data_IF_912481345618
#
_entry.id   IF_912481345618
#
_cell.length_a   1.000
_cell.length_b   1.000
_cell.length_c   1.000
_cell.angle_alpha   90.00
_cell.angle_beta   90.00
_cell.angle_gamma   90.00
#
_symmetry.space_group_name_H-M   'P 1'
#
loop_
_entity.id
_entity.type
_entity.pdbx_description
1 polymer ?
#
# COMPACT_ATOMS: atom_id res chain seq x y z
N UNK A 1 12.37 22.25 -2.85
CA UNK A 1 12.21 20.47 -2.71
C UNK A 1 13.37 20.29 -1.61
N UNK A 2 14.43 20.83 -1.41
CA UNK A 2 15.08 20.58 -0.40
C UNK A 2 14.68 21.24 1.01
N UNK A 3 14.56 22.51 0.45
CA UNK A 3 13.94 23.16 2.45
C UNK A 3 12.90 22.83 2.86
N UNK A 4 12.03 21.64 1.81
CA UNK A 4 10.81 21.18 2.43
C UNK A 4 10.94 19.90 2.93
N UNK A 5 11.62 19.26 2.12
CA UNK A 5 11.73 17.54 2.03
C UNK A 5 12.94 17.25 2.79
N UNK A 6 13.98 18.11 2.68
CA UNK A 6 15.23 17.76 3.39
C UNK A 6 16.45 16.85 2.14
N UNK A 7 15.73 16.77 1.34
CA UNK A 7 16.72 16.11 0.01
C UNK A 7 16.11 16.36 -1.16
N UNK A 8 17.33 16.90 -2.07
CA UNK A 8 16.33 17.69 -3.72
C UNK A 8 15.97 16.65 -4.30
N UNK A 9 16.13 15.47 -4.24
CA UNK A 9 16.13 14.56 -5.31
C UNK A 9 14.44 14.08 -4.96
N UNK A 10 14.50 13.44 -3.42
CA UNK A 10 13.65 13.08 -3.30
C UNK A 10 12.05 13.86 -3.04
N UNK A 11 12.69 15.15 -2.64
CA UNK A 11 11.60 16.05 -2.25
C UNK A 11 10.99 16.07 -3.61
N UNK A 12 11.46 16.13 -4.91
CA UNK A 12 11.06 16.40 -6.17
C UNK A 12 9.51 15.53 -6.49
N UNK A 13 10.05 14.38 -5.96
CA UNK A 13 9.01 13.04 -6.03
C UNK A 13 7.64 12.87 -5.26
N UNK A 14 8.19 13.68 -4.10
CA UNK A 14 6.94 13.88 -2.93
C UNK A 14 5.83 14.77 -3.60
N UNK A 15 6.73 16.29 -4.12
CA UNK A 15 5.98 16.95 -4.40
C UNK A 15 4.98 16.93 -5.53
N UNK A 16 5.36 15.73 -6.56
CA UNK A 16 4.44 15.21 -7.93
C UNK A 16 3.51 14.37 -7.22
N UNK A 17 3.74 13.69 -6.17
CA UNK A 17 2.77 12.99 -5.49
C UNK A 17 1.67 13.80 -4.99
N UNK A 18 1.67 14.63 -4.21
CA UNK A 18 1.23 15.40 -3.39
C UNK A 18 0.29 16.35 -4.37
N UNK A 19 1.26 16.61 -5.34
CA UNK A 19 0.62 17.69 -6.62
C UNK A 19 -0.79 16.25 -7.14
N UNK A 20 -0.32 15.69 -7.66
CA UNK A 20 -1.40 14.53 -8.53
C UNK A 20 -2.57 14.06 -7.16
N UNK A 21 -2.39 14.01 -5.99
CA UNK A 21 -3.16 13.54 -5.34
C UNK A 21 -4.22 14.81 -4.98
N UNK A 22 -3.74 15.87 -4.72
CA UNK A 22 -4.74 17.20 -4.60
C UNK A 22 -5.86 17.38 -5.64
N UNK A 23 -5.42 17.40 -7.08
CA UNK A 23 -6.10 17.05 -8.39
C UNK A 23 -6.87 16.03 -8.96
N UNK A 24 -6.83 14.86 -7.75
CA UNK A 24 -7.97 13.89 -7.79
C UNK A 24 -8.88 13.93 -7.35
N UNK A 25 -9.30 14.98 -6.46
CA UNK A 25 -10.54 15.31 -6.07
C UNK A 25 -11.52 16.32 -6.72
N UNK A 26 -11.30 17.03 -7.67
CA UNK A 26 -11.79 17.75 -8.58
C UNK A 26 -12.44 16.84 -9.66
N UNK A 27 -11.89 15.70 -10.38
CA UNK A 27 -12.89 14.87 -10.93
C UNK A 27 -14.00 14.15 -10.09
N UNK A 28 -15.42 14.25 -11.19
CA UNK A 28 -16.39 13.78 -10.71
C UNK A 28 -15.72 11.83 -10.73
N UNK A 29 -15.81 10.85 -10.28
CA UNK A 29 -15.55 9.12 -10.53
C UNK A 29 -16.73 9.32 -11.53
N UNK A 30 -16.51 9.26 -12.67
CA UNK A 30 -17.57 8.22 -14.01
C UNK A 30 -17.54 7.07 -13.72
N UNK A 31 -18.35 6.51 -13.29
CA UNK A 31 -18.37 4.89 -12.98
C UNK A 31 -19.15 3.96 -14.75
N UNK A 32 -18.46 4.56 -15.61
CA UNK A 32 -18.83 3.99 -16.80
C UNK A 32 -17.94 2.89 -17.18
N UNK A 33 -16.58 3.02 -16.40
CA UNK A 33 -15.50 2.48 -16.38
C UNK A 33 -14.71 1.55 -15.41
N UNK A 34 -15.72 0.91 -14.72
CA UNK A 34 -15.13 0.11 -13.77
C UNK A 34 -13.70 -0.26 -14.00
N UNK A 35 -12.62 0.24 -13.34
CA UNK A 35 -11.43 -0.76 -12.66
C UNK A 35 -11.32 -0.92 -11.53
N UNK A 36 -10.61 -1.97 -11.22
CA UNK A 36 -10.63 -2.51 -9.72
C UNK A 36 -9.59 -2.30 -9.16
N UNK A 37 -9.53 -1.64 -7.87
CA UNK A 37 -8.50 -1.08 -6.88
C UNK A 37 -8.73 -2.30 -6.28
N UNK A 38 -7.65 -2.85 -5.61
CA UNK A 38 -7.16 -3.93 -4.72
C UNK A 38 -7.30 -4.21 -3.12
N UNK A 39 -7.56 -4.08 -2.19
CA UNK A 39 -7.32 -4.46 -0.82
C UNK A 39 -7.47 -6.07 -0.30
N UNK A 40 -5.99 -6.07 -0.41
CA UNK A 40 -5.84 -7.87 -0.23
C UNK A 40 -4.97 -7.46 1.18
N UNK A 41 -6.61 -8.66 2.01
CA UNK A 41 -5.90 -8.98 3.73
C UNK A 41 -5.27 -10.37 3.57
N UNK A 42 -4.10 -9.84 4.29
CA UNK A 42 -3.51 -11.25 4.30
C UNK A 42 -3.49 -11.59 6.05
N UNK A 43 -3.47 -12.78 6.41
CA UNK A 43 -3.85 -13.17 7.61
C UNK A 43 -2.24 -14.21 7.95
N UNK A 44 -1.74 -13.51 8.54
CA UNK A 44 -0.24 -14.25 9.64
C UNK A 44 -0.36 -15.43 10.17
N UNK A 45 0.47 -16.33 10.30
CA UNK A 45 0.70 -17.14 11.18
C UNK A 45 1.21 -16.84 12.35
N UNK A 46 1.43 -18.08 13.22
CA UNK A 46 2.13 -17.74 14.43
C UNK A 46 3.62 -17.35 14.39
N UNK A 47 3.77 -17.54 13.09
CA UNK A 47 5.58 -17.49 12.83
C UNK A 47 5.63 -15.95 12.28
N UNK A 48 4.78 -14.74 11.93
CA UNK A 48 4.76 -14.13 11.49
C UNK A 48 4.38 -14.12 9.83
N UNK A 49 4.45 -15.42 9.51
CA UNK A 49 4.52 -15.67 8.03
C UNK A 49 3.22 -15.56 7.58
N UNK A 50 3.32 -15.31 5.87
CA UNK A 50 1.84 -14.98 5.40
C UNK A 50 1.36 -16.34 5.06
N UNK A 51 -0.10 -16.80 5.56
CA UNK A 51 -0.82 -18.11 6.14
C UNK A 51 -1.00 -18.41 4.27
N UNK A 52 -1.13 -17.32 3.39
CA UNK A 52 -1.75 -17.95 2.27
C UNK A 52 -0.94 -16.78 1.00
N UNK A 53 0.04 -17.47 1.10
CA UNK A 53 1.06 -16.49 -0.05
C UNK A 53 0.56 -16.20 -1.93
N UNK A 54 -0.29 -17.58 -1.96
CA UNK A 54 -0.65 -17.11 -3.83
C UNK A 54 -1.94 -16.34 -3.44
N UNK A 55 -2.37 -15.93 -2.47
CA UNK A 55 -3.15 -14.71 -2.89
C UNK A 55 -2.44 -13.60 -3.43
N UNK A 56 -1.37 -13.93 -2.99
CA UNK A 56 -0.53 -11.87 -3.59
C UNK A 56 -0.10 -12.60 -5.28
N UNK A 57 -0.03 -14.19 -5.48
CA UNK A 57 -0.05 -14.64 -6.76
C UNK A 57 -1.13 -14.04 -7.62
N UNK A 58 -2.34 -14.68 -7.03
CA UNK A 58 -3.44 -14.32 -8.08
C UNK A 58 -3.96 -12.89 -7.86
N UNK A 59 -3.63 -11.68 -7.01
CA UNK A 59 -3.47 -10.36 -7.15
C UNK A 59 -2.57 -10.03 -8.09
N UNK A 60 -1.59 -10.80 -7.86
CA UNK A 60 -0.73 -10.10 -9.58
C UNK A 60 -1.11 -10.46 -10.64
N UNK A 61 -1.86 -11.77 -10.85
CA UNK A 61 -2.25 -12.41 -12.23
C UNK A 61 -3.47 -11.32 -12.37
N UNK A 62 -4.14 -10.51 -11.82
CA UNK A 62 -5.66 -10.19 -11.61
C UNK A 62 -5.30 -8.85 -12.35
N UNK A 63 -3.95 -8.11 -11.63
CA UNK A 63 -3.58 -6.85 -12.39
C UNK A 63 -2.88 -6.51 -13.17
N UNK A 64 -2.08 -7.48 -13.26
CA UNK A 64 -1.05 -7.74 -14.44
C UNK A 64 0.32 -6.41 -14.28
N UNK A 65 0.16 -6.08 -13.45
CA UNK A 65 0.90 -5.12 -12.79
C UNK A 65 0.51 -3.35 -13.02
N UNK A 66 -0.95 -3.07 -12.76
CA UNK A 66 -1.05 -2.03 -13.75
C UNK A 66 -2.62 -1.31 -12.51
N UNK A 67 -2.55 0.05 -12.03
CA UNK A 67 -3.66 0.05 -11.31
C UNK A 67 -3.12 0.14 -9.61
N UNK A 68 -3.85 0.19 -8.64
CA UNK A 68 -3.61 0.49 -7.15
C UNK A 68 -3.66 -1.23 -7.16
N UNK A 69 -3.42 -1.75 -6.21
CA UNK A 69 -3.44 -2.81 -4.79
C UNK A 69 -2.59 -2.15 -3.60
N UNK A 70 -3.30 -2.28 -2.54
CA UNK A 70 -3.01 -2.12 -1.26
C UNK A 70 -2.50 -3.54 -0.71
N UNK A 71 -1.63 -4.44 -0.15
CA UNK A 71 -1.54 -5.25 0.79
C UNK A 71 -1.48 -4.91 2.58
N UNK A 72 -2.33 -5.16 3.08
CA UNK A 72 -2.79 -5.18 4.52
C UNK A 72 -2.58 -6.61 5.50
N UNK A 73 -2.26 -6.50 6.59
CA UNK A 73 -2.06 -7.42 7.30
C UNK A 73 -2.83 -6.89 9.12
N UNK A 74 -2.94 -7.82 9.43
CA UNK A 74 -3.40 -7.30 11.13
C UNK A 74 -2.88 -8.13 12.37
N UNK A 75 -1.90 -7.58 13.12
CA UNK A 75 -1.03 -7.93 14.17
C UNK A 75 -2.03 -7.92 15.29
N UNK A 76 -2.54 -8.86 16.03
CA UNK A 76 -3.48 -8.88 17.16
C UNK A 76 -2.26 -8.66 18.38
N UNK A 77 -2.98 -7.65 19.31
CA UNK A 77 -2.44 -7.60 20.42
C UNK A 77 -2.20 -5.78 20.65
N UNK A 78 -1.65 -5.43 21.79
CA UNK A 78 -1.70 -4.18 22.11
C UNK A 78 0.00 -3.21 21.36
N UNK A 79 -0.41 -2.45 20.43
CA UNK A 79 0.32 -2.00 19.71
C UNK A 79 1.90 -1.43 20.44
N UNK A 80 2.29 -1.04 21.39
CA UNK A 80 3.71 -0.59 22.22
C UNK A 80 4.67 -2.02 22.11
N UNK A 81 3.59 -3.32 22.52
CA UNK A 81 4.13 -4.00 22.60
C UNK A 81 5.20 -5.07 21.48
N UNK A 82 4.31 -4.49 20.45
CA UNK A 82 4.47 -5.36 18.89
C UNK A 82 5.06 -5.07 17.70
N UNK A 83 5.93 -3.86 18.44
CA UNK A 83 6.82 -2.85 17.29
C UNK A 83 8.15 -3.73 16.79
N UNK A 84 8.37 -5.06 17.30
CA UNK A 84 9.47 -5.69 16.92
C UNK A 84 8.64 -6.78 15.73
N UNK A 85 7.38 -7.46 16.21
CA UNK A 85 6.66 -8.15 15.71
C UNK A 85 6.09 -7.65 14.13
N UNK A 86 5.71 -6.30 14.07
CA UNK A 86 5.52 -5.40 12.89
C UNK A 86 6.75 -5.37 12.03
N UNK A 87 8.23 -5.12 12.64
CA UNK A 87 9.34 -5.17 11.35
C UNK A 87 9.72 -6.67 10.92
N UNK A 88 9.00 -7.55 11.47
CA UNK A 88 9.30 -9.00 11.13
C UNK A 88 8.75 -9.30 9.88
N UNK A 89 7.07 -9.10 10.67
CA UNK A 89 5.66 -9.45 9.49
C UNK A 89 6.16 -8.64 8.31
N UNK A 90 6.52 -7.77 8.04
CA UNK A 90 6.98 -6.31 6.60
C UNK A 90 7.97 -7.41 6.04
N UNK A 91 8.51 -8.56 6.05
CA UNK A 91 9.49 -9.18 5.48
C UNK A 91 8.71 -9.91 4.33
#
# INVERSE_FOLDING_TARGET
AEKEWGDGIRGLSLNAAQYALIKLEEAQPHTKNWRPQLLVLLKLDSDLGVKHPRLLSFTSQLKAGKGLTIVCSVLEGAYMAREADAKLSEK
#
